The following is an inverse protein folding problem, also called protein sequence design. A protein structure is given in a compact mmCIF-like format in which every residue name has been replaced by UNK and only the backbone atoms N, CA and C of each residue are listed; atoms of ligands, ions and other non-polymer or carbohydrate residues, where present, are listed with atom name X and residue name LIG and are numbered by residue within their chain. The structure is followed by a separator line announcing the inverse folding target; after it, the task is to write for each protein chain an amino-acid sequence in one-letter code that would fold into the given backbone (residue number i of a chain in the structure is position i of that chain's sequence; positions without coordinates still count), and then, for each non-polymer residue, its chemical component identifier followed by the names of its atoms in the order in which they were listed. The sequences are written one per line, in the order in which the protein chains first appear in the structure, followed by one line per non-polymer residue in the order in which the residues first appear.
data_IF_543746998024
#
_entry.id   IF_543746998024
#
_cell.length_a   1.000
_cell.length_b   1.000
_cell.length_c   1.000
_cell.angle_alpha   90.00
_cell.angle_beta   90.00
_cell.angle_gamma   90.00
#
_symmetry.space_group_name_H-M   'P 1'
#
loop_
_entity.id
_entity.type
_entity.pdbx_description
1 polymer ?
#
# COMPACT_ATOMS: atom_id res chain seq x y z
N UNK A 1 -12.96 14.47 7.28
CA UNK A 1 -14.54 13.88 8.36
C UNK A 1 -15.36 14.44 9.07
N UNK A 2 -14.88 14.92 10.19
CA UNK A 2 -15.39 15.42 11.12
C UNK A 2 -16.32 16.56 11.26
N UNK A 3 -15.64 17.53 10.43
CA UNK A 3 -16.31 18.84 9.86
C UNK A 3 -17.35 18.60 8.98
N UNK A 4 -17.23 17.51 7.90
CA UNK A 4 -18.73 17.54 7.37
C UNK A 4 -19.68 16.66 7.92
N UNK A 5 -19.29 16.13 9.00
CA UNK A 5 -20.24 15.19 10.12
C UNK A 5 -21.00 16.31 10.67
N UNK A 6 -20.04 17.26 11.75
CA UNK A 6 -20.51 17.99 12.31
C UNK A 6 -21.92 19.52 11.25
N UNK A 7 -21.50 19.56 10.29
CA UNK A 7 -22.31 20.62 9.55
C UNK A 7 -23.60 19.75 9.10
N UNK A 8 -23.75 18.79 8.68
CA UNK A 8 -24.82 17.77 8.41
C UNK A 8 -25.85 17.74 9.37
N UNK A 9 -25.09 17.70 10.78
CA UNK A 9 -25.45 17.63 12.04
C UNK A 9 -26.46 19.02 12.49
N UNK A 10 -25.47 19.98 12.11
CA UNK A 10 -25.95 21.71 12.27
C UNK A 10 -27.13 21.75 11.26
N UNK A 11 -27.34 21.11 10.23
CA UNK A 11 -28.55 21.13 9.43
C UNK A 11 -29.53 20.87 9.97
N UNK A 12 -29.46 19.49 10.35
CA UNK A 12 -30.66 18.54 11.17
C UNK A 12 -31.47 19.01 12.70
N UNK A 13 -30.34 19.93 13.66
CA UNK A 13 -30.82 20.40 14.31
C UNK A 13 -31.64 21.70 14.08
N UNK A 14 -30.82 22.49 12.65
CA UNK A 14 -32.39 23.51 12.49
C UNK A 14 -32.95 22.95 11.91
N UNK A 15 -33.74 22.04 11.27
CA UNK A 15 -35.07 20.89 10.84
C UNK A 15 -35.43 20.95 12.36
N UNK A 16 -34.75 20.67 13.38
CA UNK A 16 -35.62 20.40 14.64
C UNK A 16 -35.86 21.25 15.67
N UNK A 17 -35.79 22.85 15.49
CA UNK A 17 -36.19 23.61 15.55
C UNK A 17 -35.17 24.48 16.66
N UNK A 18 -33.84 23.76 16.23
CA UNK A 18 -32.68 24.11 17.22
C UNK A 18 -32.48 25.61 17.35
N UNK A 19 -32.17 26.53 18.00
CA UNK A 19 -31.27 27.82 17.85
C UNK A 19 -29.88 27.56 18.14
N UNK A 20 -29.03 28.57 18.20
CA UNK A 20 -27.46 27.89 17.64
C UNK A 20 -26.41 27.43 16.71
N UNK A 21 -27.00 27.54 15.33
CA UNK A 21 -26.70 27.10 14.37
C UNK A 21 -26.34 27.62 13.68
N UNK A 22 -25.84 28.96 13.75
CA UNK A 22 -24.77 29.74 12.45
C UNK A 22 -23.13 29.70 12.93
N UNK A 23 -22.92 30.51 11.72
CA UNK A 23 -21.29 30.03 11.08
C UNK A 23 -20.98 31.23 12.60
N UNK A 24 -20.11 30.41 13.24
CA UNK A 24 -19.54 30.82 14.66
C UNK A 24 -19.84 30.63 15.87
N UNK A 25 -20.82 29.54 15.47
CA UNK A 25 -21.67 28.75 16.70
C UNK A 25 -20.97 27.44 17.21
N UNK A 26 -20.82 27.18 18.51
CA UNK A 26 -19.95 26.24 18.70
C UNK A 26 -21.13 24.98 18.85
N UNK A 27 -21.28 24.18 18.52
CA UNK A 27 -22.36 22.75 18.34
C UNK A 27 -21.53 21.51 19.09
N UNK A 28 -22.38 21.20 20.52
CA UNK A 28 -21.53 19.90 21.09
C UNK A 28 -22.14 18.91 20.72
N UNK A 29 -21.32 17.36 20.73
CA UNK A 29 -21.84 16.08 19.85
C UNK A 29 -21.33 15.52 20.62
N UNK A 30 -21.74 14.27 20.44
CA UNK A 30 -21.51 12.45 20.63
C UNK A 30 -21.40 11.92 19.79
N UNK A 31 -20.47 10.88 19.32
CA UNK A 31 -20.68 9.73 18.40
C UNK A 31 -21.44 8.33 18.74
N UNK A 32 -22.76 7.98 18.61
CA UNK A 32 -23.23 6.68 18.69
C UNK A 32 -23.20 5.82 17.84
N UNK A 33 -23.72 4.87 18.56
CA UNK A 33 -24.07 3.43 17.69
C UNK A 33 -25.36 3.09 17.97
N UNK A 34 -26.30 2.67 16.92
CA UNK A 34 -27.98 2.17 17.21
C UNK A 34 -27.58 0.61 17.59
N UNK A 35 -28.78 0.44 18.77
CA UNK A 35 -28.91 -0.80 19.58
C UNK A 35 -29.23 -2.18 18.60
N UNK A 36 -30.53 -1.82 18.22
CA UNK A 36 -30.83 -3.15 17.12
C UNK A 36 -30.18 -3.36 15.87
N UNK A 37 -29.36 -3.33 15.49
CA UNK A 37 -29.05 -3.98 14.62
C UNK A 37 -27.53 -4.69 14.78
N UNK A 38 -27.40 -5.52 13.71
CA UNK A 38 -26.29 -6.82 14.02
C UNK A 38 -24.93 -6.20 13.22
N UNK A 39 -25.62 -4.81 12.91
CA UNK A 39 -24.30 -3.78 11.68
C UNK A 39 -24.18 -2.44 12.82
N UNK A 40 -23.52 -3.20 13.94
CA UNK A 40 -22.73 -1.91 15.23
C UNK A 40 -22.72 -0.57 14.34
N UNK A 41 -22.16 -0.67 12.94
CA UNK A 41 -21.53 0.33 11.99
C UNK A 41 -22.05 1.39 11.31
N UNK A 42 -23.17 0.46 11.13
CA UNK A 42 -24.58 0.87 10.30
C UNK A 42 -24.58 2.44 9.50
N UNK A 43 -23.59 3.12 9.16
CA UNK A 43 -23.98 4.92 8.65
C UNK A 43 -22.01 5.57 8.47
N UNK A 44 -22.07 6.38 7.85
CA UNK A 44 -21.14 7.19 7.82
C UNK A 44 -21.36 7.99 9.83
N UNK A 45 -19.78 8.30 9.65
CA UNK A 45 -20.20 9.50 11.04
C UNK A 45 -21.56 10.50 10.96
N UNK A 46 -21.16 11.16 10.29
CA UNK A 46 -22.33 11.93 10.58
C UNK A 46 -23.65 11.76 10.49
N UNK A 47 -23.83 10.49 10.17
CA UNK A 47 -25.49 9.88 10.55
C UNK A 47 -25.43 9.36 12.09
N UNK A 48 -24.23 9.05 12.55
CA UNK A 48 -24.04 8.46 14.46
C UNK A 48 -23.58 10.10 14.98
N UNK A 49 -23.76 11.27 14.81
CA UNK A 49 -23.33 12.24 15.45
C UNK A 49 -24.66 12.27 16.04
N UNK A 50 -24.74 12.59 17.28
CA UNK A 50 -26.08 13.09 18.58
C UNK A 50 -25.68 14.40 19.19
N UNK A 51 -26.84 14.92 19.81
CA UNK A 51 -26.55 15.59 20.53
C UNK A 51 -26.66 15.11 22.11
N UNK A 52 -25.83 15.37 23.33
CA UNK A 52 -25.86 15.03 24.67
C UNK A 52 -27.09 14.81 24.87
N UNK A 53 -28.06 15.95 24.74
CA UNK A 53 -29.59 15.95 25.34
C UNK A 53 -30.40 15.12 24.74
N UNK A 54 -29.63 14.71 23.32
CA UNK A 54 -31.06 13.62 22.69
C UNK A 54 -30.55 12.40 23.32
N UNK A 55 -29.38 12.31 23.77
CA UNK A 55 -29.15 10.89 24.41
C UNK A 55 -29.87 10.48 25.92
N UNK A 56 -29.43 12.12 26.44
CA UNK A 56 -29.98 12.16 27.55
C UNK A 56 -31.84 11.51 27.42
N UNK A 57 -32.47 12.42 26.30
CA UNK A 57 -34.03 11.99 26.39
C UNK A 57 -34.18 10.77 25.78
N UNK A 58 -33.24 9.90 25.00
CA UNK A 58 -33.93 8.23 24.17
C UNK A 58 -32.23 7.55 24.61
N UNK A 59 -32.35 6.68 26.01
CA UNK A 59 -31.14 6.19 26.51
C UNK A 59 -31.31 4.89 26.07
N UNK A 60 -32.65 4.21 25.47
CA UNK A 60 -32.97 2.95 24.66
C UNK A 60 -32.79 2.84 23.52
N UNK A 61 -32.23 4.25 22.81
CA UNK A 61 -32.14 4.09 20.85
C UNK A 61 -30.65 3.97 20.50
N UNK A 62 -30.11 4.70 21.35
CA UNK A 62 -28.14 5.00 20.89
C UNK A 62 -27.92 4.61 22.04
N UNK A 63 -26.47 4.19 21.95
CA UNK A 63 -25.42 3.76 22.60
C UNK A 63 -24.40 4.76 22.49
N UNK A 64 -23.34 5.05 23.18
CA UNK A 64 -21.89 5.50 23.05
C UNK A 64 -21.33 4.80 22.38
N UNK A 65 -20.52 5.50 21.00
CA UNK A 65 -19.33 4.42 20.49
C UNK A 65 -18.03 3.92 20.81
N UNK A 66 -17.84 3.49 22.13
CA UNK A 66 -16.59 3.51 22.78
C UNK A 66 -15.53 3.22 21.92
N UNK A 67 -15.54 1.99 20.91
CA UNK A 67 -14.39 1.71 19.76
C UNK A 67 -14.22 3.19 18.95
N UNK A 68 -15.16 3.86 18.34
CA UNK A 68 -14.83 5.39 17.91
C UNK A 68 -13.89 5.99 18.60
N UNK A 69 -14.05 6.52 19.85
CA UNK A 69 -13.47 7.14 20.90
C UNK A 69 -12.08 6.36 21.41
N UNK A 70 -11.85 5.27 21.40
CA UNK A 70 -11.04 4.66 21.39
C UNK A 70 -9.89 4.90 20.22
N UNK A 71 -10.37 4.38 19.05
CA UNK A 71 -9.89 4.09 17.93
C UNK A 71 -9.44 5.67 17.02
N UNK A 72 -10.18 6.76 17.27
CA UNK A 72 -9.53 7.41 16.36
C UNK A 72 -9.30 8.98 17.59
N UNK A 73 -9.65 8.86 18.49
CA UNK A 73 -9.16 10.35 19.74
C UNK A 73 -8.05 9.66 20.87
N UNK A 74 -8.44 8.85 20.90
CA UNK A 74 -7.66 7.92 22.16
C UNK A 74 -5.92 7.65 21.32
N UNK A 75 -6.47 6.30 20.58
CA UNK A 75 -5.41 6.06 20.53
C UNK A 75 -4.38 6.66 19.66
N UNK A 76 -4.78 7.55 18.45
CA UNK A 76 -3.67 8.54 17.68
C UNK A 76 -2.80 9.43 18.66
N UNK A 77 -3.45 10.04 19.64
CA UNK A 77 -2.82 10.69 20.77
C UNK A 77 -1.95 10.22 21.06
N UNK A 78 -2.10 8.56 21.76
CA UNK A 78 -1.05 7.99 22.29
C UNK A 78 0.27 7.42 21.57
N UNK A 79 -0.40 7.25 20.54
CA UNK A 79 0.90 6.54 19.61
C UNK A 79 1.93 7.52 19.45
N UNK A 80 1.10 9.10 18.95
CA UNK A 80 2.09 10.33 18.65
C UNK A 80 3.18 10.63 20.04
N UNK A 81 2.43 10.41 21.30
CA UNK A 81 3.55 10.34 22.81
C UNK A 81 4.31 9.36 22.71
N UNK A 82 4.04 8.04 22.60
CA UNK A 82 5.12 7.02 22.19
C UNK A 82 6.17 6.29 21.00
N UNK A 83 5.54 7.48 20.05
CA UNK A 83 6.23 7.17 18.81
C UNK A 83 8.01 6.86 19.16
N UNK A 84 8.28 8.06 19.88
CA UNK A 84 9.66 7.83 20.58
C UNK A 84 10.28 6.65 21.42
N UNK A 85 9.80 6.17 21.93
CA UNK A 85 9.44 5.17 22.78
C UNK A 85 9.74 3.71 21.91
N UNK A 86 11.54 3.10 22.80
CA UNK A 86 11.69 1.66 22.17
C UNK A 86 11.03 0.54 22.53
N UNK A 87 10.53 -0.34 21.87
CA UNK A 87 9.44 -1.17 22.53
C UNK A 87 8.27 -1.39 22.33
N UNK A 88 8.07 0.28 22.13
CA UNK A 88 6.16 0.25 21.44
C UNK A 88 5.91 0.37 20.43
N UNK A 89 4.90 -0.02 19.76
CA UNK A 89 4.18 0.27 18.19
C UNK A 89 2.55 0.74 18.47
N UNK A 90 2.49 1.35 17.27
CA UNK A 90 1.11 1.35 17.15
C UNK A 90 -0.11 0.14 17.00
N UNK A 91 0.33 -0.99 16.72
CA UNK A 91 -0.18 -2.51 16.99
C UNK A 91 -0.62 -2.77 18.11
N UNK A 92 0.59 -2.38 18.83
CA UNK A 92 0.48 -2.89 20.39
C UNK A 92 -0.13 -2.10 21.31
N UNK A 93 0.23 -1.01 21.06
CA UNK A 93 -0.86 0.12 21.80
C UNK A 93 -2.12 0.01 21.53
N UNK A 94 -2.57 -0.62 20.30
CA UNK A 94 -4.09 -0.63 19.94
C UNK A 94 -4.68 -2.18 20.81
N UNK A 95 -3.91 -2.88 20.87
CA UNK A 95 -4.30 -3.86 21.62
C UNK A 95 -4.37 -3.42 23.05
N UNK A 96 -3.41 -3.03 24.16
CA UNK A 96 -3.54 -2.28 24.67
C UNK A 96 -4.90 -1.65 25.36
N UNK A 97 -5.43 -1.12 24.20
CA UNK A 97 -6.77 -0.23 24.09
C UNK A 97 -8.01 -1.22 24.14
N UNK A 98 -7.65 -3.08 23.84
CA UNK A 98 -8.88 -3.50 23.34
C UNK A 98 -9.40 -3.45 21.85
N UNK A 99 -8.28 -2.84 21.15
CA UNK A 99 -8.45 -2.82 19.81
C UNK A 99 -8.32 -3.98 18.81
N UNK A 100 -8.66 -4.02 17.70
CA UNK A 100 -7.96 -5.49 16.81
C UNK A 100 -6.64 -4.31 16.40
N UNK A 101 -5.37 -5.08 16.34
CA UNK A 101 -3.88 -4.55 16.37
C UNK A 101 -3.89 -4.81 14.98
N UNK A 102 -4.67 -5.78 14.32
CA UNK A 102 -4.53 -5.78 12.97
C UNK A 102 -4.82 -4.49 11.89
N UNK A 103 -5.42 -3.78 12.38
CA UNK A 103 -5.97 -2.69 11.92
C UNK A 103 -5.49 -1.72 12.05
N UNK A 104 -4.16 -1.84 12.50
CA UNK A 104 -3.11 -0.58 13.25
C UNK A 104 -1.65 -0.78 12.96
N UNK A 105 -1.11 -1.59 11.81
CA UNK A 105 -0.16 -2.22 11.79
C UNK A 105 0.36 -1.94 10.27
N UNK A 106 -0.61 -1.77 9.57
CA UNK A 106 -0.42 -0.51 8.21
C UNK A 106 -0.18 0.32 8.10
N UNK A 107 -0.39 1.46 9.37
CA UNK A 107 0.16 2.87 8.83
C UNK A 107 1.47 3.42 10.03
N UNK A 108 1.97 2.46 10.18
CA UNK A 108 3.49 2.64 10.96
C UNK A 108 4.60 2.77 9.39
N UNK A 109 4.25 3.01 8.20
CA UNK A 109 5.05 2.81 7.07
C UNK A 109 5.61 4.39 7.19
N UNK A 110 6.28 5.18 7.36
CA UNK A 110 6.91 6.14 6.60
C UNK A 110 6.73 7.48 7.12
N UNK A 111 6.73 7.28 8.81
CA UNK A 111 6.57 9.20 9.75
C UNK A 111 7.66 8.82 10.95
N UNK A 112 8.65 7.89 10.75
CA UNK A 112 9.84 7.72 11.58
C UNK A 112 10.86 8.46 10.94
N UNK A 113 11.56 9.49 11.91
CA UNK A 113 12.98 10.11 10.70
C UNK A 113 14.04 9.01 11.46
N UNK A 114 13.96 8.08 10.69
CA UNK A 114 15.14 7.01 10.92
C UNK A 114 14.95 5.95 10.09
N UNK A 115 15.34 5.14 9.32
CA UNK A 115 17.07 5.51 8.75
C UNK A 115 17.16 5.35 7.39
N UNK A 116 17.73 6.10 6.84
CA UNK A 116 18.05 6.02 5.85
C UNK A 116 18.84 4.58 5.19
N UNK A 117 19.37 3.90 6.17
CA UNK A 117 19.94 2.75 5.74
C UNK A 117 19.07 1.74 5.75
N UNK A 118 17.56 1.43 5.57
CA UNK A 118 17.05 0.64 4.80
C UNK A 118 16.54 0.87 3.05
N UNK A 119 17.23 2.25 2.66
CA UNK A 119 17.34 3.01 1.25
C UNK A 119 18.05 2.01 0.56
N UNK A 120 18.89 1.40 0.76
CA UNK A 120 19.89 0.46 0.05
C UNK A 120 18.92 -1.03 -0.52
N UNK A 121 18.12 -0.95 -1.39
CA UNK A 121 17.54 -2.13 -1.82
C UNK A 121 18.69 -3.37 -2.03
N UNK A 122 19.75 -3.18 -2.37
CA UNK A 122 20.72 -3.90 -2.63
C UNK A 122 21.40 -4.35 -0.91
N UNK A 123 21.63 -4.10 -0.54
CA UNK A 123 22.28 -4.23 1.09
C UNK A 123 21.54 -5.32 1.49
N UNK A 124 20.08 -5.42 1.32
CA UNK A 124 18.99 -6.35 2.06
C UNK A 124 19.57 -8.06 1.31
N UNK A 125 19.67 -8.85 1.89
CA UNK A 125 19.79 -10.40 1.36
C UNK A 125 18.77 -11.28 1.10
N UNK A 126 17.80 -11.16 1.62
CA UNK A 126 16.77 -11.71 1.99
C UNK A 126 15.38 -10.97 0.79
N UNK A 127 15.21 -11.85 -0.31
CA UNK A 127 13.96 -11.27 -0.99
C UNK A 127 12.62 -11.01 -1.01
N UNK A 128 12.36 -11.39 0.74
CA UNK A 128 10.63 -10.93 1.10
C UNK A 128 10.69 -10.23 1.85
N UNK A 129 12.31 -9.98 2.15
CA UNK A 129 12.06 -8.27 2.83
C UNK A 129 12.73 -7.18 1.81
N UNK A 130 13.44 -7.39 0.93
CA UNK A 130 13.41 -6.60 -0.21
C UNK A 130 12.46 -6.33 -1.16
N UNK A 131 11.67 -6.47 -0.95
CA UNK A 131 10.04 -6.85 -2.28
C UNK A 131 9.15 -6.62 -0.97
N UNK A 132 8.89 -6.46 0.01
CA UNK A 132 8.01 -5.93 1.44
C UNK A 132 7.47 -4.74 0.69
N UNK A 133 5.81 -4.98 0.89
CA UNK A 133 4.77 -4.05 -0.02
C UNK A 133 4.82 -4.37 -1.24
N UNK A 134 5.54 -4.65 -2.28
CA UNK A 134 5.34 -4.79 -3.69
C UNK A 134 3.89 -5.37 -3.87
N UNK A 135 3.44 -5.18 -4.77
CA UNK A 135 1.83 -5.72 -5.55
C UNK A 135 3.03 -6.83 -6.16
N UNK A 136 2.18 -7.87 -6.00
CA UNK A 136 2.26 -9.16 -7.07
C UNK A 136 2.40 -9.14 -8.74
N UNK A 137 2.63 -9.51 -9.36
CA UNK A 137 2.55 -9.49 -10.87
C UNK A 137 1.59 -10.52 -10.97
N UNK A 138 0.92 -9.59 -11.38
CA UNK A 138 -0.53 -10.66 -11.93
C UNK A 138 -1.07 -10.71 -13.57
N UNK A 139 -1.45 -12.04 -13.98
CA UNK A 139 -1.92 -11.96 -15.37
C UNK A 139 -3.32 -12.27 -15.51
N UNK A 140 -3.72 -11.95 -16.77
CA UNK A 140 -4.92 -12.03 -17.25
C UNK A 140 -4.99 -13.01 -17.90
N UNK A 141 -5.67 -13.94 -17.98
CA UNK A 141 -5.84 -15.30 -19.45
C UNK A 141 -6.18 -14.46 -20.26
N UNK A 142 -5.74 -15.18 -21.97
CA UNK A 142 -6.59 -14.13 -22.67
C UNK A 142 -8.16 -15.04 -22.86
N UNK A 143 -8.14 -16.03 -22.78
CA UNK A 143 -9.10 -17.12 -23.27
C UNK A 143 -10.30 -17.01 -21.79
N UNK A 144 -10.08 -17.31 -20.34
CA UNK A 144 -10.91 -17.27 -19.25
C UNK A 144 -10.98 -16.03 -18.81
N UNK A 145 -10.68 -15.03 -18.63
CA UNK A 145 -10.28 -13.99 -18.26
C UNK A 145 -9.93 -13.80 -17.07
N UNK A 146 -9.81 -14.91 -16.19
CA UNK A 146 -9.79 -14.81 -14.62
C UNK A 146 -7.87 -14.49 -14.47
N UNK A 147 -7.72 -14.14 -13.76
CA UNK A 147 -6.43 -13.36 -12.93
C UNK A 147 -5.95 -14.50 -12.00
N UNK A 148 -4.36 -14.35 -12.19
CA UNK A 148 -3.49 -14.95 -10.90
C UNK A 148 -2.14 -14.43 -10.74
N UNK A 149 -1.63 -14.83 -9.75
CA UNK A 149 -0.16 -14.42 -9.45
C UNK A 149 0.57 -15.09 -10.14
N UNK A 150 1.71 -14.40 -11.00
CA UNK A 150 2.36 -15.03 -11.60
C UNK A 150 3.70 -15.28 -10.47
N UNK A 151 4.29 -16.37 -10.26
CA UNK A 151 5.76 -16.59 -9.80
C UNK A 151 6.35 -15.77 -10.12
N UNK A 152 7.47 -15.71 -9.33
CA UNK A 152 8.78 -15.28 -9.50
C UNK A 152 9.23 -16.55 -10.69
N UNK A 153 9.82 -16.63 -11.32
CA UNK A 153 10.74 -17.52 -12.09
C UNK A 153 11.67 -18.69 -11.52
N UNK A 154 12.11 -18.09 -10.20
CA UNK A 154 13.15 -19.14 -9.35
C UNK A 154 12.07 -19.97 -8.70
N UNK A 155 10.84 -20.36 -8.65
CA UNK A 155 10.12 -21.19 -8.46
C UNK A 155 10.11 -22.04 -9.48
N UNK A 156 10.84 -22.03 -10.24
CA UNK A 156 11.08 -23.51 -11.26
C UNK A 156 12.03 -24.66 -10.44
N UNK A 157 13.35 -23.71 -9.93
CA UNK A 157 14.24 -24.24 -9.03
C UNK A 157 13.24 -25.05 -8.35
N UNK A 158 12.61 -24.88 -6.89
CA UNK A 158 11.69 -25.30 -5.96
C UNK A 158 11.15 -26.59 -6.68
N UNK A 159 10.80 -26.78 -7.99
CA UNK A 159 9.28 -27.70 -8.51
C UNK A 159 10.57 -28.40 -9.17
N UNK A 160 11.74 -28.64 -9.19
CA UNK A 160 13.08 -29.41 -9.52
C UNK A 160 13.95 -30.43 -8.60
N UNK A 161 13.24 -29.77 -7.36
CA UNK A 161 13.84 -30.59 -6.17
C UNK A 161 13.13 -31.86 -5.72
N UNK A 162 11.77 -31.36 -5.54
CA UNK A 162 10.24 -32.23 -5.44
C UNK A 162 9.37 -32.08 -6.84
N UNK A 163 9.66 -33.66 -6.96
CA UNK A 163 8.56 -34.14 -7.92
C UNK A 163 7.47 -33.93 -7.60
N UNK A 164 7.19 -34.33 -6.28
CA UNK A 164 5.62 -34.45 -5.56
C UNK A 164 4.81 -32.99 -5.36
N UNK A 165 5.76 -31.70 -5.27
CA UNK A 165 5.40 -30.25 -5.37
C UNK A 165 5.30 -29.98 -7.20
N UNK A 166 5.72 -30.46 -7.52
CA UNK A 166 5.08 -30.67 -9.60
C UNK A 166 4.07 -30.79 -10.56
N UNK A 167 3.06 -30.61 -9.16
CA UNK A 167 1.60 -30.83 -9.25
C UNK A 167 0.96 -29.75 -9.12
N UNK A 168 1.25 -28.63 -8.61
CA UNK A 168 0.64 -27.28 -8.38
C UNK A 168 0.72 -26.31 -9.41
N UNK A 169 -0.17 -26.19 -10.01
CA UNK A 169 -0.48 -25.44 -11.28
C UNK A 169 0.03 -24.13 -11.65
N UNK A 170 0.19 -23.92 -10.40
CA UNK A 170 0.78 -22.05 -10.42
C UNK A 170 1.83 -21.95 -10.55
N UNK A 171 3.05 -23.42 -10.35
CA UNK A 171 4.40 -23.46 -9.61
C UNK A 171 4.86 -23.87 -11.35
N UNK A 172 4.21 -24.55 -12.15
CA UNK A 172 4.50 -25.10 -13.50
C UNK A 172 3.57 -24.05 -15.17
N UNK A 173 3.36 -22.76 -14.24
CA UNK A 173 3.13 -21.37 -15.14
C UNK A 173 4.31 -21.29 -16.04
N UNK A 174 5.80 -21.71 -15.43
CA UNK A 174 6.56 -21.73 -16.61
C UNK A 174 7.19 -22.11 -17.49
N UNK A 175 6.73 -23.37 -17.09
CA UNK A 175 6.99 -24.66 -17.91
C UNK A 175 5.73 -24.71 -19.20
N UNK A 176 4.49 -24.46 -18.68
CA UNK A 176 3.44 -24.31 -19.48
C UNK A 176 3.12 -23.27 -20.35
N UNK A 177 3.62 -22.53 -19.97
CA UNK A 177 2.94 -20.58 -20.09
C UNK A 177 1.63 -20.89 -20.38
N UNK A 178 1.12 -21.76 -20.06
CA UNK A 178 -0.53 -21.63 -19.43
C UNK A 178 -1.45 -21.13 -18.23
N UNK A 179 -2.48 -20.58 -18.25
CA UNK A 179 -2.87 -20.16 -17.11
C UNK A 179 -3.29 -21.81 -16.19
N UNK A 180 -3.12 -21.35 -14.78
CA UNK A 180 -3.21 -22.30 -14.21
C UNK A 180 -4.62 -22.42 -13.71
N UNK A 181 -5.45 -22.25 -13.99
CA UNK A 181 -7.27 -21.80 -14.59
C UNK A 181 -8.05 -22.35 -15.41
N UNK A 182 -7.31 -22.99 -16.49
CA UNK A 182 -8.00 -23.12 -17.85
C UNK A 182 -7.84 -25.06 -17.59
N UNK A 183 -8.55 -26.07 -18.25
CA UNK A 183 -8.05 -26.76 -18.51
C UNK A 183 -7.18 -27.23 -19.81
N UNK A 184 -6.26 -28.54 -19.99
CA UNK A 184 -5.11 -28.63 -20.28
C UNK A 184 -5.29 -28.89 -21.64
N UNK A 185 -6.69 -28.93 -22.27
CA UNK A 185 -7.05 -29.13 -23.83
C UNK A 185 -7.37 -28.18 -24.57
N UNK A 186 -6.97 -26.57 -23.94
CA UNK A 186 -7.58 -25.25 -24.84
C UNK A 186 -6.30 -24.31 -24.88
N UNK A 187 -5.50 -24.32 -26.45
CA UNK A 187 -4.63 -23.82 -26.93
C UNK A 187 -4.70 -22.01 -26.65
N UNK A 188 -5.65 -21.93 -26.77
CA UNK A 188 -5.94 -20.31 -26.70
C UNK A 188 -6.14 -19.84 -25.16
N UNK A 189 -5.58 -20.48 -24.25
CA UNK A 189 -5.19 -20.02 -22.67
C UNK A 189 -4.05 -19.91 -22.70
N UNK A 190 -2.79 -20.27 -23.54
CA UNK A 190 -1.67 -19.74 -23.86
C UNK A 190 -1.10 -18.58 -23.31
N UNK A 191 -0.16 -17.96 -22.73
CA UNK A 191 0.16 -16.55 -22.28
C UNK A 191 1.04 -16.49 -23.32
N UNK A 192 1.84 -16.20 -24.52
CA UNK A 192 2.48 -15.27 -25.50
C UNK A 192 3.24 -14.61 -25.32
N UNK A 193 4.95 -14.24 -25.60
CA UNK A 193 5.73 -13.65 -25.08
C UNK A 193 4.68 -12.17 -25.18
N UNK A 194 4.41 -11.72 -26.51
CA UNK A 194 3.87 -10.65 -26.60
C UNK A 194 2.63 -9.78 -25.48
N UNK A 195 1.64 -11.29 -25.43
CA UNK A 195 0.77 -10.92 -24.03
C UNK A 195 1.60 -10.76 -22.60
N UNK A 196 2.30 -11.46 -21.95
CA UNK A 196 3.16 -10.95 -21.22
C UNK A 196 3.87 -10.16 -21.11
N UNK A 197 4.62 -9.21 -22.15
CA UNK A 197 4.90 -8.38 -22.46
C UNK A 197 4.14 -7.30 -21.93
N UNK A 198 2.81 -7.27 -22.75
CA UNK A 198 2.04 -6.08 -22.97
C UNK A 198 0.91 -5.80 -21.49
N UNK A 199 1.14 -7.28 -20.77
CA UNK A 199 0.26 -7.16 -19.63
C UNK A 199 1.45 -6.48 -18.27
N UNK A 200 2.58 -6.67 -18.66
CA UNK A 200 3.95 -6.38 -17.78
C UNK A 200 3.79 -4.71 -17.63
N UNK A 201 4.41 -4.23 -19.04
CA UNK A 201 4.06 -2.90 -19.33
C UNK A 201 2.75 -1.92 -18.54
N UNK A 202 1.62 -2.97 -19.42
CA UNK A 202 0.29 -1.98 -18.51
C UNK A 202 0.20 -1.59 -16.91
N UNK A 203 0.80 -2.48 -16.09
CA UNK A 203 1.20 -2.75 -15.20
C UNK A 203 2.06 -1.56 -14.76
N UNK A 204 3.36 -1.94 -15.31
CA UNK A 204 4.29 -0.42 -14.60
C UNK A 204 3.64 1.00 -15.09
N UNK A 205 2.96 0.80 -16.09
CA UNK A 205 2.63 2.02 -16.59
C UNK A 205 1.56 2.80 -15.16
N UNK A 206 0.69 1.96 -14.76
CA UNK A 206 -0.10 1.67 -13.95
C UNK A 206 0.71 2.57 -12.54
N UNK A 207 1.57 2.07 -12.04
CA UNK A 207 2.16 2.51 -10.71
C UNK A 207 2.98 3.49 -11.27
N UNK A 208 3.37 3.90 -12.34
CA UNK A 208 4.15 5.05 -12.79
C UNK A 208 2.80 6.14 -12.78
N UNK A 209 1.64 6.01 -12.76
CA UNK A 209 0.63 6.65 -13.10
C UNK A 209 0.34 7.26 -11.70
N UNK A 210 0.21 6.25 -10.84
CA UNK A 210 -0.12 5.81 -9.79
C UNK A 210 0.85 7.04 -8.51
N UNK A 211 2.50 6.99 -8.91
CA UNK A 211 2.96 7.92 -8.79
C UNK A 211 2.81 9.49 -9.20
N UNK A 212 2.76 9.38 -10.10
CA UNK A 212 2.25 10.73 -10.73
C UNK A 212 1.49 11.56 -10.39
N UNK A 213 0.40 10.66 -10.02
CA UNK A 213 -0.46 11.09 -9.42
C UNK A 213 -0.32 12.25 -8.30
N UNK A 214 0.83 12.37 -7.11
CA UNK A 214 1.24 13.11 -6.48
C UNK A 214 0.47 12.77 -5.51
N UNK A 215 -0.41 12.07 -4.73
CA UNK A 215 -1.37 11.49 -3.89
C UNK A 215 -0.54 12.76 -2.48
N UNK A 216 -0.67 13.58 -2.01
CA UNK A 216 -0.11 13.64 -0.76
C UNK A 216 -1.40 13.85 0.80
N UNK A 217 0.03 13.01 1.70
CA UNK A 217 -1.63 13.22 2.94
C UNK A 217 -0.65 13.48 4.45
N UNK A 218 -1.07 14.56 5.09
CA UNK A 218 -0.45 15.01 6.09
C UNK A 218 -0.39 13.61 7.34
N UNK A 219 1.18 13.74 7.78
CA UNK A 219 1.34 12.95 8.46
C UNK A 219 0.83 12.62 10.26
N UNK A 220 0.52 14.07 10.29
CA UNK A 220 0.11 14.09 11.79
C UNK A 220 -1.78 13.25 11.55
N UNK A 221 -1.76 12.14 12.39
CA UNK A 221 -2.78 10.97 12.47
C UNK A 221 -4.31 11.76 12.64
N UNK A 222 -4.25 13.15 13.27
CA UNK A 222 -5.41 14.02 13.98
C UNK A 222 -5.73 14.64 12.76
N UNK A 223 -5.16 14.83 11.80
CA UNK A 223 -5.49 15.52 11.01
C UNK A 223 -6.16 14.76 9.29
N UNK A 224 -5.27 14.00 8.80
CA UNK A 224 -5.52 12.94 7.70
C UNK A 224 -5.61 13.95 6.32
N UNK A 225 -5.00 14.91 6.87
CA UNK A 225 -5.42 16.30 5.56
C UNK A 225 -5.03 15.23 4.30
N UNK A 226 -5.53 15.25 2.98
CA UNK A 226 -5.17 15.00 1.94
C UNK A 226 -5.56 15.80 0.59
N UNK A 227 -4.22 15.82 -0.55
CA UNK A 227 -4.46 16.84 -1.48
C UNK A 227 -3.45 16.36 -2.56
N UNK A 228 -3.64 16.76 -3.41
CA UNK A 228 -2.92 16.48 -4.95
C UNK A 228 -2.13 17.62 -5.40
N UNK A 229 -2.04 18.84 -4.56
CA UNK A 229 -1.54 20.67 -5.05
C UNK A 229 -0.66 20.47 -4.01
N UNK A 230 0.65 20.72 -4.72
CA UNK A 230 1.64 20.97 -3.56
C UNK A 230 1.17 22.34 -2.96
N UNK A 231 1.71 22.63 -1.69
CA UNK A 231 1.63 23.66 -0.70
C UNK A 231 2.76 24.36 -0.90
N UNK A 232 3.06 25.84 -1.87
CA UNK A 232 3.91 26.30 -2.18
C UNK A 232 4.35 27.33 -0.49
N UNK A 233 3.60 27.13 0.11
CA UNK A 233 4.22 27.86 1.88
C UNK A 233 5.01 27.63 2.30
N UNK A 234 5.97 28.35 2.78
CA UNK A 234 7.32 28.29 3.59
C UNK A 234 7.15 28.98 4.92
N UNK A 235 7.77 28.02 5.97
CA UNK A 235 8.00 28.95 7.39
C UNK A 235 8.93 28.19 8.17
N UNK A 236 9.64 29.12 8.30
CA UNK A 236 10.98 28.76 8.84
C UNK A 236 11.59 27.58 8.07
N UNK A 237 12.25 26.66 8.90
CA UNK A 237 13.34 25.81 8.14
C UNK A 237 12.26 24.44 7.57
N UNK A 238 11.10 24.55 7.18
CA UNK A 238 10.53 23.50 6.77
C UNK A 238 10.94 23.18 5.30
N UNK A 239 10.69 22.46 4.80
CA UNK A 239 11.10 21.79 3.59
C UNK A 239 9.91 22.46 2.63
N UNK A 240 10.18 23.23 1.72
CA UNK A 240 9.22 23.51 0.39
C UNK A 240 8.35 22.31 0.02
N UNK A 241 6.71 22.83 -0.27
CA UNK A 241 5.58 22.09 -0.17
C UNK A 241 5.51 21.27 0.29
N UNK A 242 5.74 20.81 1.95
CA UNK A 242 5.40 20.01 3.05
C UNK A 242 5.11 20.40 4.11
N UNK A 243 4.48 21.89 4.05
CA UNK A 243 3.37 22.57 5.09
C UNK A 243 2.03 21.72 4.84
N UNK A 244 1.57 21.61 6.14
CA UNK A 244 0.12 21.39 6.15
C UNK A 244 -0.66 21.96 5.66
N UNK A 245 -1.64 22.60 4.80
CA UNK A 245 -2.85 23.86 4.91
C UNK A 245 -3.59 23.76 5.86
N UNK A 246 -3.62 22.78 6.66
CA UNK A 246 -4.50 23.21 7.94
C UNK A 246 -3.90 23.88 9.18
N UNK A 247 -2.09 24.46 8.97
CA UNK A 247 -1.58 24.99 9.97
C UNK A 247 -2.01 26.58 10.09
N UNK A 248 -2.35 27.02 11.21
CA UNK A 248 -1.61 26.72 12.43
C UNK A 248 -2.26 25.68 13.40
N UNK A 249 -3.44 25.04 12.73
CA UNK A 249 -4.19 24.24 13.40
C UNK A 249 -4.41 22.48 13.45
N UNK A 250 -2.78 22.76 12.59
CA UNK A 250 -1.85 21.30 12.36
C UNK A 250 -0.70 21.62 12.51
N UNK A 251 0.62 21.05 12.76
CA UNK A 251 1.83 20.65 12.72
C UNK A 251 2.17 20.08 11.62
N UNK A 252 1.65 19.05 11.37
CA UNK A 252 2.16 18.18 10.45
C UNK A 252 2.81 18.43 9.09
N UNK A 253 3.36 17.63 8.51
CA UNK A 253 3.85 17.50 7.24
C UNK A 253 2.91 17.21 5.94
N UNK A 254 3.09 17.00 4.84
CA UNK A 254 1.92 16.66 3.90
C UNK A 254 3.49 15.85 3.32
N UNK A 255 3.32 14.60 2.87
CA UNK A 255 4.24 13.28 2.63
C UNK A 255 3.82 12.73 1.48
N UNK A 256 4.20 12.21 0.46
CA UNK A 256 3.93 11.60 -0.66
C UNK A 256 3.34 10.29 -0.12
N UNK A 257 2.21 9.82 -0.39
CA UNK A 257 1.63 8.05 -0.49
C UNK A 257 2.17 7.44 -0.83
N UNK A 258 2.83 7.93 -2.07
CA UNK A 258 3.95 6.37 -3.06
C UNK A 258 5.06 7.30 -3.47
N UNK A 259 6.47 7.02 -3.28
CA UNK A 259 7.30 7.75 -2.97
C UNK A 259 7.83 7.14 -4.72
N UNK A 260 9.45 7.89 -4.77
CA UNK A 260 9.82 7.36 -5.70
C UNK A 260 11.03 5.94 -5.58
N UNK A 261 10.60 5.99 -4.14
CA UNK A 261 11.39 4.58 -3.65
C UNK A 261 10.86 3.66 -3.99
N UNK A 262 9.14 3.78 -3.55
CA UNK A 262 8.25 2.93 -3.46
C UNK A 262 7.99 2.59 -5.05
N UNK A 263 7.79 3.61 -5.87
CA UNK A 263 8.07 2.92 -7.54
C UNK A 263 9.23 1.93 -8.28
N UNK A 264 10.42 2.10 -7.88
CA UNK A 264 11.45 1.76 -7.92
C UNK A 264 11.67 0.18 -7.41
N UNK A 265 11.22 0.34 -5.98
CA UNK A 265 11.49 -0.95 -5.54
C UNK A 265 10.06 -1.68 -6.65
N UNK A 266 9.05 -1.48 -6.95
CA UNK A 266 7.91 -1.95 -7.74
C UNK A 266 8.34 -2.30 -9.14
N UNK A 267 9.13 -1.63 -9.73
CA UNK A 267 9.77 -1.77 -10.78
C UNK A 267 11.02 -3.09 -10.77
N UNK A 268 11.45 -3.44 -9.67
CA UNK A 268 12.12 -3.99 -9.45
C UNK A 268 12.23 -5.30 -9.20
N UNK A 269 11.16 -5.60 -8.32
CA UNK A 269 10.26 -6.38 -7.82
C UNK A 269 9.97 -7.25 -9.88
N UNK A 270 9.07 -6.39 -10.08
CA UNK A 270 8.89 -7.29 -11.40
C UNK A 270 9.92 -7.84 -12.70
N UNK A 271 11.20 -6.88 -12.07
CA UNK A 271 12.53 -6.74 -13.12
C UNK A 271 12.71 -8.51 -12.50
N UNK A 272 12.62 -8.63 -10.82
CA UNK A 272 13.26 -9.91 -10.53
C UNK A 272 11.85 -10.85 -10.71
N UNK A 273 11.07 -10.67 -10.83
CA UNK A 273 10.08 -11.96 -10.97
C UNK A 273 10.35 -12.39 -12.34
N UNK A 274 11.24 -12.11 -13.22
CA UNK A 274 11.33 -12.31 -14.45
C UNK A 274 12.73 -12.45 -15.20
N UNK A 275 13.55 -12.46 -13.89
CA UNK A 275 14.86 -12.49 -13.69
C UNK A 275 15.37 -13.94 -13.58
N UNK A 276 15.56 -14.71 -14.42
CA UNK A 276 16.21 -15.96 -14.88
C UNK A 276 17.18 -16.21 -14.89
N UNK A 277 18.23 -15.27 -15.12
CA UNK A 277 19.85 -15.71 -15.00
C UNK A 277 20.21 -15.41 -13.62
N UNK A 278 19.68 -14.86 -12.46
CA UNK A 278 19.92 -14.89 -11.07
C UNK A 278 19.51 -16.24 -10.26
N UNK A 279 18.62 -16.83 -11.33
CA UNK A 279 18.29 -18.65 -10.95
C UNK A 279 19.71 -19.44 -10.90
N UNK A 280 20.50 -19.16 -12.02
CA UNK A 280 21.55 -20.12 -12.71
C UNK A 280 22.48 -19.80 -11.48
N UNK A 281 22.70 -18.72 -10.73
CA UNK A 281 23.41 -18.68 -9.75
C UNK A 281 23.62 -19.14 -8.41
N UNK A 282 22.37 -19.32 -8.14
CA UNK A 282 21.67 -20.36 -6.69
C UNK A 282 21.68 -22.20 -7.28
N UNK A 283 21.53 -22.53 -8.63
CA UNK A 283 21.77 -23.90 -8.62
C UNK A 283 23.01 -24.27 -8.34
N UNK A 284 22.51 -25.57 -7.87
CA UNK A 284 23.53 -27.22 -7.68
C UNK A 284 23.96 -27.09 -8.80
N UNK A 285 25.62 -27.87 -9.26
CA UNK A 285 26.25 -27.89 -10.29
C UNK A 285 25.54 -29.33 -11.28
N UNK A 286 24.91 -29.99 -10.46
CA UNK A 286 24.27 -31.45 -11.14
C UNK A 286 23.04 -30.76 -11.84
N UNK A 287 22.16 -30.04 -10.83
CA UNK A 287 20.88 -29.43 -11.55
C UNK A 287 20.97 -28.24 -12.73
N UNK A 288 22.38 -27.89 -12.70
CA UNK A 288 22.68 -26.84 -13.60
C UNK A 288 21.88 -26.90 -15.34
N UNK A 289 22.85 -28.14 -15.81
CA UNK A 289 22.87 -28.55 -16.84
C UNK A 289 21.12 -29.08 -17.60
N UNK A 290 20.27 -29.46 -17.10
CA UNK A 290 18.74 -30.07 -17.24
C UNK A 290 17.89 -28.45 -17.62
N UNK A 291 18.39 -27.47 -16.26
CA UNK A 291 18.05 -26.36 -16.21
C UNK A 291 18.34 -25.30 -17.52
N UNK A 292 19.65 -25.59 -17.98
CA UNK A 292 20.16 -24.32 -18.70
C UNK A 292 19.76 -24.43 -19.79
N UNK A 293 18.85 -26.17 -20.39
CA UNK A 293 17.92 -26.59 -21.52
C UNK A 293 16.86 -26.02 -21.51
N UNK A 294 16.19 -26.08 -20.27
CA UNK A 294 14.39 -25.56 -20.02
C UNK A 294 14.69 -24.16 -20.20
N UNK A 295 15.48 -23.50 -19.32
CA UNK A 295 15.94 -22.10 -19.46
C UNK A 295 16.06 -21.25 -20.72
N UNK A 296 16.84 -21.54 -21.76
CA UNK A 296 17.19 -21.52 -23.11
C UNK A 296 15.66 -21.43 -23.90
N UNK A 297 15.06 -22.55 -23.46
CA UNK A 297 13.67 -22.25 -24.50
C UNK A 297 12.55 -20.38 -23.78
N UNK A 298 12.38 -21.06 -22.43
CA UNK A 298 11.63 -20.17 -21.73
C UNK A 298 12.24 -18.84 -21.65
N UNK A 299 13.57 -18.27 -21.60
CA UNK A 299 14.03 -17.19 -21.64
C UNK A 299 14.22 -16.38 -23.11
N UNK A 300 13.82 -17.20 -24.06
CA UNK A 300 13.48 -16.68 -25.39
C UNK A 300 12.38 -16.79 -25.38
N UNK A 301 11.42 -16.77 -24.87
CA UNK A 301 10.19 -16.25 -24.31
C UNK A 301 9.62 -15.25 -22.99
N UNK A 302 10.21 -14.81 -22.17
CA UNK A 302 10.22 -13.92 -21.08
C UNK A 302 11.18 -13.15 -21.72
N UNK A 303 12.30 -12.89 -22.53
CA UNK A 303 13.32 -12.17 -22.71
C UNK A 303 12.62 -10.66 -23.16
N UNK A 304 11.93 -10.80 -24.00
CA UNK A 304 10.91 -9.28 -24.64
C UNK A 304 10.41 -8.95 -23.13
N UNK A 305 9.37 -9.84 -22.48
CA UNK A 305 8.79 -8.74 -21.27
C UNK A 305 10.09 -8.61 -20.14
N UNK A 306 11.12 -9.15 -19.99
CA UNK A 306 12.10 -8.69 -19.00
C UNK A 306 13.04 -7.25 -19.70
N UNK A 307 13.43 -7.56 -21.14
CA UNK A 307 13.82 -6.00 -21.68
C UNK A 307 12.67 -4.92 -21.27
N UNK A 308 11.19 -5.15 -21.74
CA UNK A 308 10.04 -3.81 -21.15
C UNK A 308 10.17 -3.48 -19.83
N UNK A 309 10.44 -4.66 -19.24
CA UNK A 309 9.95 -4.01 -17.95
C UNK A 309 11.78 -3.37 -17.66
N UNK A 310 12.99 -3.76 -17.75
CA UNK A 310 14.09 -3.46 -17.45
C UNK A 310 14.25 -2.09 -18.17
N UNK A 311 14.11 -1.75 -19.04
CA UNK A 311 13.68 -0.39 -19.98
C UNK A 311 12.99 0.34 -19.31
N UNK A 312 11.47 0.34 -18.68
CA UNK A 312 10.85 1.17 -17.70
C UNK A 312 11.23 1.58 -16.44
N UNK A 313 12.21 0.46 -15.87
CA UNK A 313 12.89 0.69 -14.81
C UNK A 313 14.18 1.87 -14.63
N UNK A 314 14.98 1.40 -15.85
CA UNK A 314 16.08 2.27 -15.96
C UNK A 314 15.70 3.57 -16.03
N UNK A 315 14.75 3.84 -17.11
CA UNK A 315 14.01 5.32 -16.97
C UNK A 315 13.93 5.70 -15.54
N UNK A 316 13.57 5.49 -14.47
CA UNK A 316 13.73 5.96 -13.19
C UNK A 316 14.89 6.34 -12.59
N UNK A 317 15.15 7.68 -12.50
CA UNK A 317 16.24 8.24 -11.93
C UNK A 317 16.82 8.03 -10.65
N UNK A 318 15.61 7.26 -9.61
CA UNK A 318 16.30 6.74 -8.51
C UNK A 318 16.92 5.71 -8.46
N UNK A 319 16.90 5.22 -9.49
CA UNK A 319 18.02 4.20 -9.28
C UNK A 319 19.81 4.61 -9.81
N UNK A 320 19.84 5.61 -10.20
CA UNK A 320 20.91 5.81 -10.87
C UNK A 320 21.81 6.65 -9.60
N UNK A 321 23.30 6.43 -9.41
CA UNK A 321 23.88 7.40 -8.50
C UNK A 321 25.33 7.96 -9.33
N UNK A 322 25.17 9.16 -9.75
CA UNK A 322 25.98 9.55 -10.11
C UNK A 322 27.14 10.45 -9.40
N UNK A 323 28.40 9.26 -9.33
CA UNK A 323 29.30 9.09 -8.41
C UNK A 323 30.01 10.48 -7.85
N UNK A 324 30.52 11.39 -9.20
CA UNK A 324 30.77 12.53 -9.78
C UNK A 324 30.29 14.00 -8.69
N UNK A 325 28.87 13.46 -8.34
CA UNK A 325 27.99 14.35 -7.62
C UNK A 325 28.06 14.26 -5.70
N UNK A 326 28.64 13.24 -5.77
CA UNK A 326 29.17 12.71 -4.17
C UNK A 326 30.62 12.67 -3.92
N UNK A 327 31.28 12.80 -4.24
CA UNK A 327 33.02 12.94 -4.58
C UNK A 327 33.56 14.03 -4.91
N UNK A 328 33.44 15.16 -4.07
CA UNK A 328 34.55 16.05 -4.73
C UNK A 328 36.21 15.47 -5.05
N UNK A 329 36.60 16.18 -6.11
CA UNK A 329 38.21 15.64 -6.70
C UNK A 329 38.71 16.56 -5.62
N UNK A 330 39.58 15.51 -5.21
CA UNK A 330 40.64 16.24 -4.19
C UNK A 330 42.19 16.88 -4.88
#
# INVERSE_FOLDING_TARGET
MLKTSLMSRSLRLKQNGFSGCSAGDTVPYIICSQQDSDNTHSGGIAQRARHPDELKRDPNKWMIDIEYYLSQQIHPVVSRLCASIEGTSPARLAECLGLDSSKFQSRSIGSSNEDTSTMLLSVIDDEDERYRGCEPLRLSCPSCTNTFECPPVSSLIASLSDPNEGKDATVNFWRRMRCPRCPDDTDECRVSPAVLANQIKRQADNFINRYYKGLLMCDDEGCKYSTHIVNLRVMGDSERGTICPNYPQCNGRLVRQYTEADLYRQLSYFCYVLDATRCLDKLDQKMRLPFEKEFAVLNQTISSAFLEIQKIRDRCAFGWVQLTDLAVSI
#
